data_IF_136751997282
#
_entry.id   IF_136751997282
#
_cell.length_a   1.000
_cell.length_b   1.000
_cell.length_c   1.000
_cell.angle_alpha   90.00
_cell.angle_beta   90.00
_cell.angle_gamma   90.00
#
_symmetry.space_group_name_H-M   'P 1'
#
loop_
_entity.id
_entity.type
_entity.pdbx_description
1 polymer ?
#
# COMPACT_ATOMS: atom_id res chain seq x y z
N UNK A 1 -30.57 19.95 -4.52
CA UNK A 1 -29.37 19.26 -5.39
C UNK A 1 -28.15 19.37 -4.36
N UNK A 2 -27.65 18.25 -3.60
CA UNK A 2 -26.38 18.68 -2.65
C UNK A 2 -25.06 19.07 -3.84
N UNK A 3 -24.37 19.92 -3.35
CA UNK A 3 -23.35 20.05 -4.08
C UNK A 3 -22.18 19.08 -3.76
N UNK A 4 -22.57 17.72 -4.14
CA UNK A 4 -20.87 17.06 -4.11
C UNK A 4 -19.89 17.33 -4.58
N UNK A 5 -19.13 18.39 -3.63
CA UNK A 5 -17.88 18.73 -3.73
C UNK A 5 -16.92 17.56 -4.34
N UNK A 6 -16.51 17.64 -5.62
CA UNK A 6 -15.69 16.23 -6.46
C UNK A 6 -13.97 16.38 -5.39
N UNK A 7 -14.43 14.81 -4.49
CA UNK A 7 -12.94 14.58 -3.71
C UNK A 7 -12.28 14.41 -4.47
N UNK A 8 -10.66 15.70 -3.89
CA UNK A 8 -9.31 15.61 -4.75
C UNK A 8 -8.51 14.43 -3.65
N UNK A 9 -8.67 13.37 -4.55
CA UNK A 9 -7.86 12.16 -3.79
C UNK A 9 -6.57 13.07 -3.81
N UNK A 10 -5.77 13.84 -4.36
CA UNK A 10 -4.48 13.74 -3.90
C UNK A 10 -4.61 14.63 -2.49
N UNK A 11 -5.84 15.83 -1.83
CA UNK A 11 -5.56 16.03 -0.87
C UNK A 11 -6.08 14.82 0.13
N UNK A 12 -6.90 13.85 -0.47
CA UNK A 12 -6.75 12.40 0.88
C UNK A 12 -5.95 11.89 1.21
N UNK A 13 -4.81 11.64 0.04
CA UNK A 13 -3.56 11.03 -0.25
C UNK A 13 -2.65 11.56 0.80
N UNK A 14 -2.55 12.86 0.98
CA UNK A 14 -1.79 13.88 1.14
C UNK A 14 -2.01 13.81 3.09
N UNK A 15 -3.03 13.43 3.17
CA UNK A 15 -3.36 13.54 4.77
C UNK A 15 -3.24 12.48 5.00
N UNK A 16 -3.11 10.94 4.47
CA UNK A 16 -3.77 10.04 4.74
C UNK A 16 -1.97 9.53 5.67
N UNK A 17 -1.01 10.10 4.02
CA UNK A 17 0.51 10.00 4.48
C UNK A 17 0.86 10.48 5.36
N UNK A 18 -0.14 11.57 6.19
CA UNK A 18 0.62 12.20 7.57
C UNK A 18 0.19 11.92 9.06
N UNK A 19 -0.60 10.40 8.55
CA UNK A 19 -1.21 9.68 9.55
C UNK A 19 -0.09 8.84 10.45
N UNK A 20 0.25 9.04 11.83
CA UNK A 20 1.16 8.83 12.75
C UNK A 20 1.62 7.61 12.16
N UNK A 21 0.28 6.92 12.13
CA UNK A 21 0.29 4.86 11.64
C UNK A 21 0.71 4.32 10.40
N UNK A 22 0.68 5.30 9.50
CA UNK A 22 1.60 5.28 8.30
C UNK A 22 2.70 4.78 7.80
N UNK A 23 3.55 5.56 8.68
CA UNK A 23 5.14 5.00 8.32
C UNK A 23 5.42 3.83 8.61
N UNK A 24 6.12 3.14 8.35
CA UNK A 24 6.54 1.77 8.48
C UNK A 24 7.78 1.65 8.59
N UNK A 25 9.11 1.67 9.38
CA UNK A 25 10.35 1.22 10.02
C UNK A 25 10.43 -0.01 8.73
N UNK A 26 11.50 0.00 7.63
CA UNK A 26 11.75 -1.22 7.08
C UNK A 26 12.17 -2.20 7.88
N UNK A 27 13.51 -1.14 8.61
CA UNK A 27 14.22 -2.55 9.50
C UNK A 27 13.97 -2.76 10.79
N UNK A 28 12.88 -2.48 11.31
CA UNK A 28 12.05 -2.73 12.75
C UNK A 28 11.05 -3.73 12.12
N UNK A 29 10.33 -2.85 10.88
CA UNK A 29 9.37 -4.80 10.64
C UNK A 29 10.09 -5.83 10.05
N UNK A 30 10.68 -6.08 9.67
CA UNK A 30 11.63 -6.86 8.83
C UNK A 30 11.82 -7.73 10.01
N UNK A 31 12.89 -6.92 11.13
CA UNK A 31 13.17 -7.34 12.45
C UNK A 31 11.85 -8.33 13.20
N UNK A 32 10.88 -7.61 12.94
CA UNK A 32 9.70 -8.22 14.23
C UNK A 32 9.04 -9.51 13.65
N UNK A 33 9.31 -9.22 11.90
CA UNK A 33 8.35 -10.13 11.38
C UNK A 33 9.38 -11.73 11.18
N UNK A 34 10.34 -11.51 10.88
CA UNK A 34 11.24 -12.40 10.37
C UNK A 34 12.00 -13.33 11.21
N UNK A 35 11.92 -12.48 12.74
CA UNK A 35 12.56 -13.25 14.14
C UNK A 35 11.74 -14.27 14.50
N UNK A 36 10.78 -14.68 14.30
CA UNK A 36 10.18 -15.83 14.91
C UNK A 36 10.10 -16.82 13.43
N UNK A 37 10.51 -16.51 12.36
CA UNK A 37 10.65 -17.76 11.67
C UNK A 37 12.19 -18.28 10.77
N UNK A 38 13.30 -17.09 11.35
CA UNK A 38 14.57 -17.77 10.82
C UNK A 38 15.49 -17.37 11.72
N UNK A 39 17.05 -18.01 11.88
CA UNK A 39 17.82 -17.77 12.83
C UNK A 39 18.33 -16.36 12.93
N UNK A 40 18.86 -15.96 13.84
CA UNK A 40 19.01 -14.20 14.09
C UNK A 40 20.53 -13.54 12.95
N UNK A 41 21.36 -14.62 12.51
CA UNK A 41 22.19 -14.19 11.74
C UNK A 41 21.70 -13.82 10.04
N UNK A 42 20.83 -14.67 10.02
CA UNK A 42 19.58 -14.89 8.84
C UNK A 42 18.36 -13.53 9.06
N UNK A 43 18.30 -13.28 9.80
CA UNK A 43 17.73 -11.81 10.02
C UNK A 43 17.99 -10.39 10.13
N UNK A 44 19.31 -10.75 10.53
CA UNK A 44 20.05 -9.22 10.37
C UNK A 44 20.89 -8.98 8.85
N UNK A 45 20.78 -10.10 8.37
CA UNK A 45 20.97 -10.33 6.65
C UNK A 45 19.98 -9.53 6.06
N UNK A 46 18.53 -9.93 6.50
CA UNK A 46 17.31 -9.78 6.07
C UNK A 46 17.21 -8.24 5.85
N UNK A 47 17.46 -7.38 7.41
CA UNK A 47 17.72 -6.27 7.34
C UNK A 47 18.61 -5.27 6.30
N UNK A 48 19.59 -6.03 6.25
CA UNK A 48 20.60 -5.33 5.70
C UNK A 48 21.05 -5.20 4.31
N UNK A 49 19.87 -6.14 3.26
CA UNK A 49 19.71 -6.39 1.94
C UNK A 49 18.40 -6.56 1.84
N UNK A 50 17.40 -7.76 1.88
CA UNK A 50 16.24 -8.09 1.99
C UNK A 50 16.05 -9.34 1.80
N UNK A 51 14.73 -9.62 2.23
CA UNK A 51 14.55 -11.60 2.38
C UNK A 51 14.77 -11.72 1.19
N UNK A 52 14.03 -11.34 0.13
CA UNK A 52 14.53 -12.01 -1.41
C UNK A 52 15.88 -12.42 -1.19
N UNK A 53 16.91 -11.10 -0.78
CA UNK A 53 18.43 -11.45 -1.26
C UNK A 53 18.80 -12.08 -0.59
N UNK A 54 18.30 -12.28 1.04
CA UNK A 54 19.17 -13.23 2.04
C UNK A 54 18.75 -14.93 1.75
N UNK A 55 17.73 -15.20 1.03
CA UNK A 55 17.30 -16.49 0.21
C UNK A 55 16.34 -16.85 1.19
N UNK A 56 15.35 -16.30 1.97
CA UNK A 56 14.13 -16.70 2.18
C UNK A 56 13.11 -17.62 1.55
N UNK A 57 12.51 -18.51 2.01
CA UNK A 57 12.11 -19.19 1.17
C UNK A 57 10.71 -18.82 1.05
N UNK A 58 10.02 -19.08 -0.21
CA UNK A 58 9.16 -18.37 -0.17
C UNK A 58 7.55 -19.05 0.47
N UNK A 59 7.70 -19.75 0.90
CA UNK A 59 6.42 -19.97 2.02
C UNK A 59 7.02 -19.53 3.31
N UNK A 60 7.59 -19.49 3.96
CA UNK A 60 8.17 -18.44 4.98
C UNK A 60 7.61 -16.73 4.54
N UNK A 61 8.09 -16.37 3.44
CA UNK A 61 7.48 -14.95 2.65
C UNK A 61 5.84 -14.95 2.36
N UNK A 62 5.38 -16.02 2.20
CA UNK A 62 3.65 -16.14 1.47
C UNK A 62 3.03 -16.09 3.23
N UNK A 63 3.83 -16.64 4.09
CA UNK A 63 2.95 -16.90 5.80
C UNK A 63 3.11 -15.52 6.03
N UNK A 64 4.18 -14.55 6.49
CA UNK A 64 4.23 -13.26 6.74
C UNK A 64 3.55 -12.37 6.06
N UNK A 65 3.20 -12.67 4.68
CA UNK A 65 2.74 -11.71 3.88
C UNK A 65 0.96 -12.04 3.91
N UNK A 66 0.30 -12.82 4.41
CA UNK A 66 -1.25 -13.11 4.81
C UNK A 66 -1.36 -13.01 6.24
N UNK A 67 -0.22 -12.85 7.09
CA UNK A 67 -0.49 -12.52 8.35
C UNK A 67 -0.78 -10.89 8.62
N UNK A 68 -0.01 -10.41 7.85
CA UNK A 68 0.00 -8.42 7.37
C UNK A 68 -0.82 -8.24 6.78
N UNK A 69 -1.88 -8.99 5.64
CA UNK A 69 -3.13 -8.82 5.61
C UNK A 69 -4.11 -9.01 5.77
N UNK A 70 -4.10 -10.10 6.55
CA UNK A 70 -5.16 -10.38 7.76
C UNK A 70 -5.02 -9.43 8.97
N UNK A 71 -3.88 -9.12 9.54
CA UNK A 71 -4.41 -8.27 10.59
C UNK A 71 -4.46 -6.75 10.50
N UNK A 72 -4.11 -6.43 8.95
CA UNK A 72 -4.46 -4.68 8.30
C UNK A 72 -5.77 -5.02 8.09
N UNK A 73 -6.87 -5.90 7.39
CA UNK A 73 -7.81 -6.27 7.38
C UNK A 73 -8.81 -6.04 8.62
N UNK A 74 -8.51 -6.99 9.43
CA UNK A 74 -8.72 -7.03 11.15
C UNK A 74 -9.42 -5.82 11.49
N UNK A 75 -7.87 -5.02 11.41
CA UNK A 75 -7.80 -3.31 11.59
C UNK A 75 -9.01 -2.77 11.00
N UNK A 76 -9.09 -2.75 9.80
CA UNK A 76 -9.71 -2.16 9.05
C UNK A 76 -11.29 -1.82 9.30
N UNK A 77 -11.57 -3.18 10.22
CA UNK A 77 -12.87 -3.82 10.04
C UNK A 77 -13.48 -3.20 11.57
N UNK A 78 -11.97 -3.18 12.68
CA UNK A 78 -12.67 -2.79 13.64
C UNK A 78 -12.69 -1.52 14.06
N UNK A 79 -12.23 -0.78 13.40
CA UNK A 79 -11.85 0.57 13.38
C UNK A 79 -12.91 1.54 12.65
N UNK A 80 -13.95 0.35 12.01
CA UNK A 80 -15.26 1.06 11.47
C UNK A 80 -16.13 1.59 12.45
N UNK A 81 -15.97 1.18 14.09
CA UNK A 81 -16.40 1.51 15.10
C UNK A 81 -16.03 2.55 15.88
N UNK A 82 -15.15 3.18 15.80
CA UNK A 82 -13.90 4.35 16.99
C UNK A 82 -13.21 5.37 15.98
N UNK A 83 -14.05 6.29 16.35
CA UNK A 83 -13.53 7.66 16.43
C UNK A 83 -11.53 8.10 16.09
N UNK A 84 -11.42 8.96 15.55
CA UNK A 84 -10.02 9.98 16.02
C UNK A 84 -10.05 10.70 14.59
N UNK A 85 -10.40 10.51 13.48
CA UNK A 85 -10.14 11.65 12.36
C UNK A 85 -11.21 12.34 12.29
N UNK A 86 -11.25 13.93 13.36
CA UNK A 86 -11.99 14.64 12.98
C UNK A 86 -11.71 15.14 11.76
N UNK A 87 -12.91 15.38 10.79
CA UNK A 87 -12.50 15.64 9.45
C UNK A 87 -11.72 16.96 9.25
N UNK A 88 -10.60 16.74 8.72
CA UNK A 88 -9.69 17.74 8.46
C UNK A 88 -9.98 18.13 6.95
N UNK A 89 -10.18 19.00 6.48
CA UNK A 89 -10.81 19.66 5.59
C UNK A 89 -10.95 19.44 4.92
N UNK A 90 -13.03 18.82 5.11
CA UNK A 90 -13.68 18.39 4.69
C UNK A 90 -13.38 16.71 3.90
N UNK A 91 -12.82 16.35 3.87
CA UNK A 91 -12.59 14.92 4.04
C UNK A 91 -12.98 14.05 5.08
N UNK A 92 -13.87 13.12 4.87
CA UNK A 92 -14.38 11.63 5.41
C UNK A 92 -13.44 11.36 6.03
N UNK A 93 -13.42 11.51 7.27
CA UNK A 93 -12.40 10.51 8.01
C UNK A 93 -12.25 8.77 7.64
N UNK A 94 -13.18 8.45 7.47
CA UNK A 94 -13.16 7.29 7.42
C UNK A 94 -12.34 6.59 6.32
N UNK A 95 -12.54 7.74 5.33
CA UNK A 95 -11.95 7.25 3.34
C UNK A 95 -10.25 7.44 4.09
N UNK A 96 -10.11 8.59 4.80
CA UNK A 96 -8.41 9.28 4.99
C UNK A 96 -8.11 7.87 5.78
N UNK A 97 -8.23 7.08 6.85
CA UNK A 97 -8.19 5.91 7.66
C UNK A 97 -7.86 5.08 6.82
N UNK A 98 -9.05 4.55 6.07
CA UNK A 98 -8.91 3.47 5.06
C UNK A 98 -7.68 3.61 4.26
N UNK A 99 -7.59 4.81 3.90
CA UNK A 99 -6.22 5.02 2.79
C UNK A 99 -5.09 5.07 3.80
N UNK A 100 -5.20 4.80 4.92
CA UNK A 100 -3.98 5.06 5.57
C UNK A 100 -3.57 3.11 6.01
N UNK A 101 -4.86 2.42 6.04
CA UNK A 101 -4.38 1.16 5.76
C UNK A 101 -3.85 0.26 5.06
N UNK A 102 -4.46 1.21 3.72
CA UNK A 102 -3.69 0.83 2.42
C UNK A 102 -2.37 0.88 2.34
N UNK A 103 -2.44 1.98 2.67
CA UNK A 103 -0.51 2.69 2.37
C UNK A 103 0.60 1.43 3.37
N UNK A 104 -0.02 1.16 4.58
CA UNK A 104 0.25 0.03 5.39
C UNK A 104 0.63 -1.09 4.93
N UNK A 105 -0.38 -1.67 4.44
CA UNK A 105 -0.23 -2.67 4.30
C UNK A 105 0.23 -2.81 2.32
N UNK A 106 0.45 -1.62 1.82
CA UNK A 106 1.43 -1.53 0.57
C UNK A 106 2.90 -1.25 0.99
N UNK A 107 3.37 -1.14 1.73
CA UNK A 107 4.75 -0.63 2.59
C UNK A 107 4.89 -2.36 2.89
N UNK A 108 4.21 -2.81 4.00
CA UNK A 108 4.56 -4.24 4.02
C UNK A 108 4.92 -5.36 3.15
N UNK A 109 3.80 -5.56 2.24
CA UNK A 109 4.17 -6.17 1.35
C UNK A 109 4.90 -5.90 0.09
N UNK A 110 5.45 -4.65 0.20
CA UNK A 110 6.68 -4.29 -0.96
C UNK A 110 7.93 -5.09 -0.14
N UNK A 111 7.85 -4.56 1.46
CA UNK A 111 9.35 -5.07 2.00
C UNK A 111 9.58 -6.36 2.07
N UNK A 112 8.94 -7.41 2.23
CA UNK A 112 8.47 -8.80 2.12
C UNK A 112 9.72 -9.11 0.89
N UNK A 113 8.53 -8.52 0.15
CA UNK A 113 8.92 -8.90 -1.43
C UNK A 113 10.26 -8.14 -2.43
N UNK A 114 11.24 -7.19 -1.18
CA UNK A 114 12.63 -6.84 -1.41
C UNK A 114 12.41 -5.70 -2.05
N UNK A 115 11.35 -4.56 -1.88
CA UNK A 115 11.11 -3.38 -2.21
C UNK A 115 12.25 -2.37 -1.16
N UNK A 116 12.63 -1.56 -2.12
CA UNK A 116 13.29 -0.45 -1.06
C UNK A 116 13.02 0.35 0.05
N UNK A 117 12.88 0.93 1.22
CA UNK A 117 12.07 1.91 2.15
C UNK A 117 11.16 2.74 1.59
N UNK A 118 10.03 3.02 1.64
CA UNK A 118 8.61 3.70 0.51
C UNK A 118 8.71 5.11 1.27
N UNK A 119 8.75 5.51 2.18
CA UNK A 119 8.48 6.63 3.49
C UNK A 119 9.73 6.62 4.05
N UNK A 120 10.31 8.26 3.88
CA UNK A 120 11.53 8.71 4.47
C UNK A 120 11.07 8.91 5.92
N UNK A 121 12.35 8.83 7.18
CA UNK A 121 12.12 9.18 8.62
C UNK A 121 11.17 10.51 8.82
N UNK A 122 11.28 11.85 8.01
CA UNK A 122 10.80 12.49 8.31
C UNK A 122 9.44 12.83 7.28
N UNK A 123 8.61 11.77 6.79
CA UNK A 123 7.54 11.77 6.15
C UNK A 123 7.23 12.28 4.96
N UNK A 124 8.42 12.97 4.19
CA UNK A 124 8.61 13.27 2.78
C UNK A 124 8.50 12.03 1.55
N UNK A 125 7.76 12.46 1.13
CA UNK A 125 7.70 11.75 -0.17
C UNK A 125 7.93 11.99 -1.25
N UNK A 126 9.13 11.56 -1.83
CA UNK A 126 9.43 12.07 -3.23
C UNK A 126 8.52 11.74 -4.28
N UNK A 127 8.77 12.35 -5.58
CA UNK A 127 7.20 12.33 -6.62
C UNK A 127 8.03 11.01 -6.97
N UNK A 128 8.97 10.02 -7.04
CA UNK A 128 9.07 8.90 -7.84
C UNK A 128 8.60 7.61 -6.33
N UNK A 129 8.42 7.85 -5.13
CA UNK A 129 8.17 7.42 -4.27
C UNK A 129 6.32 7.31 -4.07
N UNK A 130 5.94 8.77 -4.00
CA UNK A 130 4.46 8.81 -4.38
C UNK A 130 3.89 7.90 -6.00
N UNK A 131 4.48 7.57 -6.77
CA UNK A 131 4.20 7.28 -7.76
C UNK A 131 4.02 5.39 -7.71
N UNK A 132 5.24 4.98 -7.14
CA UNK A 132 5.13 3.33 -6.87
C UNK A 132 4.21 3.31 -6.24
N UNK A 133 3.67 4.11 -4.40
CA UNK A 133 2.66 4.32 -4.25
C UNK A 133 1.11 4.18 -4.67
N UNK A 134 1.20 4.87 -5.73
CA UNK A 134 -0.28 4.84 -6.05
C UNK A 134 -0.30 3.81 -7.41
N UNK A 135 1.07 3.54 -8.09
CA UNK A 135 1.07 2.03 -8.59
C UNK A 135 0.45 0.55 -8.14
N UNK A 136 0.95 0.63 -6.56
CA UNK A 136 0.46 -0.45 -6.00
C UNK A 136 -1.24 0.08 -5.48
N UNK A 137 -1.47 1.18 -5.26
CA UNK A 137 -3.06 1.48 -5.30
C UNK A 137 -3.94 1.04 -6.47
N UNK A 138 -3.32 1.64 -7.51
CA UNK A 138 -3.54 0.69 -8.79
C UNK A 138 -3.73 -0.66 -8.77
N UNK A 139 -2.76 -1.38 -8.55
CA UNK A 139 -3.06 -2.84 -8.82
C UNK A 139 -4.03 -3.15 -7.68
N UNK A 140 -4.28 -3.02 -5.98
CA UNK A 140 -5.07 -3.47 -5.54
C UNK A 140 -6.30 -2.86 -6.10
N UNK A 141 -6.86 -1.69 -6.83
CA UNK A 141 -8.41 -2.07 -7.54
C UNK A 141 -8.69 -2.09 -8.71
N UNK A 142 -7.53 -2.59 -9.41
CA UNK A 142 -7.53 -3.43 -10.71
C UNK A 142 -7.23 -2.73 -11.84
N UNK A 143 -6.50 -1.41 -11.63
CA UNK A 143 -6.69 -0.13 -12.98
C UNK A 143 -5.46 -1.33 -13.75
N UNK A 144 -6.03 -1.33 -15.42
CA UNK A 144 -5.61 -1.60 -16.20
C UNK A 144 -3.68 -1.92 -16.27
N UNK A 145 -2.97 -2.33 -16.73
CA UNK A 145 -1.28 -2.54 -17.08
C UNK A 145 -0.47 -2.13 -15.51
N UNK A 146 -0.98 -2.21 -14.47
CA UNK A 146 -0.36 -1.61 -13.06
C UNK A 146 0.61 -3.18 -13.06
N UNK A 147 0.51 -4.67 -13.48
CA UNK A 147 1.21 -5.71 -13.44
C UNK A 147 2.13 -5.15 -13.81
N UNK A 148 2.09 -4.71 -15.70
CA UNK A 148 3.01 -4.40 -16.27
C UNK A 148 4.19 -3.93 -15.60
N UNK A 149 3.56 -2.63 -15.12
CA UNK A 149 4.72 -1.53 -14.76
C UNK A 149 4.82 -1.97 -13.31
N UNK A 150 4.64 -2.82 -12.90
CA UNK A 150 5.26 -3.40 -11.19
C UNK A 150 6.23 -4.36 -11.87
N UNK A 151 6.29 -4.91 -12.96
CA UNK A 151 7.17 -6.21 -13.55
C UNK A 151 8.44 -5.15 -13.40
N UNK A 152 8.27 -4.03 -14.25
CA UNK A 152 9.32 -3.14 -14.86
C UNK A 152 9.89 -2.53 -14.18
N UNK A 153 8.97 -2.31 -13.17
CA UNK A 153 9.39 -1.53 -11.88
C UNK A 153 10.67 -2.18 -10.81
N UNK A 154 10.17 -3.71 -10.47
CA UNK A 154 11.20 -4.33 -9.74
C UNK A 154 12.54 -4.85 -10.36
N UNK A 155 12.95 -4.77 -11.87
CA UNK A 155 13.70 -5.11 -12.53
C UNK A 155 14.90 -4.05 -12.38
N UNK A 156 13.90 -2.92 -12.74
CA UNK A 156 14.89 -1.51 -12.51
C UNK A 156 15.24 -1.21 -11.37
N UNK A 157 14.29 -0.60 -10.13
CA UNK A 157 14.72 -1.18 -8.33
C UNK A 157 16.04 -2.17 -7.97
N UNK A 158 15.56 -3.45 -8.90
CA UNK A 158 17.07 -4.52 -8.71
C UNK A 158 18.36 -3.92 -9.29
N UNK A 159 18.19 -3.44 -10.47
CA UNK A 159 19.80 -2.82 -11.22
C UNK A 159 20.32 -1.39 -10.26
N UNK A 160 18.76 -0.23 -9.90
CA UNK A 160 19.66 0.70 -9.15
C UNK A 160 20.06 0.56 -7.93
N UNK A 161 19.59 -0.46 -7.03
CA UNK A 161 20.00 -1.05 -5.66
C UNK A 161 21.10 -1.20 -5.86
N UNK A 162 21.73 -2.27 -6.97
CA UNK A 162 23.34 -3.19 -7.52
C UNK A 162 24.06 -2.33 -7.63
N UNK A 163 23.68 -0.88 -8.62
CA UNK A 163 24.43 0.16 -8.97
C UNK A 163 24.85 1.36 -8.10
N UNK A 164 23.92 1.14 -7.30
CA UNK A 164 23.36 2.28 -5.99
C UNK A 164 23.55 3.57 -7.05
N UNK A 165 22.36 3.51 -7.83
CA UNK A 165 22.08 4.41 -8.57
C UNK A 165 20.49 5.57 -7.59
N UNK A 166 20.15 6.44 -7.16
CA UNK A 166 19.50 6.95 -7.19
C UNK A 166 18.20 6.81 -7.28
N UNK A 167 16.56 6.79 -7.06
CA UNK A 167 15.09 6.42 -7.39
C UNK A 167 14.63 7.82 -8.43
N UNK A 168 15.15 8.78 -8.13
CA UNK A 168 15.55 9.88 -9.34
C UNK A 168 15.16 9.08 -10.27
N UNK A 169 16.28 8.54 -10.84
CA UNK A 169 16.47 8.02 -11.77
C UNK A 169 15.12 7.57 -12.73
N UNK A 170 14.43 6.74 -11.69
CA UNK A 170 13.12 6.35 -12.08
C UNK A 170 12.32 7.37 -13.24
N UNK A 171 12.19 8.73 -12.96
CA UNK A 171 11.90 9.45 -13.84
C UNK A 171 12.59 9.47 -15.36
N UNK A 172 13.51 9.13 -15.63
CA UNK A 172 13.92 8.83 -17.15
C UNK A 172 13.75 7.33 -17.66
N UNK A 173 13.23 6.52 -17.11
CA UNK A 173 12.65 5.14 -18.01
C UNK A 173 11.46 5.30 -18.74
N UNK A 174 11.49 4.62 -19.86
CA UNK A 174 10.66 4.10 -20.93
C UNK A 174 9.15 4.08 -20.52
N UNK A 175 9.12 3.55 -19.31
CA UNK A 175 7.98 3.21 -18.88
C UNK A 175 7.17 4.24 -17.55
N UNK A 176 7.96 5.04 -17.54
CA UNK A 176 7.47 6.44 -16.35
C UNK A 176 6.41 7.14 -16.85
N UNK A 177 6.41 7.34 -18.13
CA UNK A 177 5.15 8.12 -19.05
C UNK A 177 3.38 7.11 -18.56
N UNK A 178 3.76 5.79 -18.57
CA UNK A 178 2.68 4.84 -18.75
C UNK A 178 2.32 5.07 -16.74
N UNK A 179 3.32 4.93 -16.10
CA UNK A 179 3.19 5.02 -14.34
C UNK A 179 2.27 6.48 -14.30
N UNK A 180 2.64 7.25 -14.85
CA UNK A 180 2.08 8.37 -14.47
C UNK A 180 0.51 8.62 -15.08
N UNK A 181 0.26 7.63 -16.17
CA UNK A 181 -0.88 8.01 -16.55
C UNK A 181 -1.66 6.52 -15.82
N UNK A 182 -1.88 5.39 -15.08
CA UNK A 182 -2.12 4.91 -14.27
C UNK A 182 -2.13 5.88 -13.21
N UNK A 183 -1.01 6.01 -12.48
CA UNK A 183 -1.46 7.29 -11.10
C UNK A 183 -2.91 8.35 -11.51
N UNK A 184 -2.88 8.61 -12.72
CA UNK A 184 -4.35 9.48 -12.82
C UNK A 184 -5.79 8.61 -12.67
N UNK A 185 -5.60 7.95 -13.06
CA UNK A 185 -6.53 6.95 -13.53
C UNK A 185 -7.20 6.10 -11.97
N UNK A 186 -6.10 5.64 -10.93
CA UNK A 186 -6.12 5.63 -9.54
C UNK A 186 -7.38 6.57 -8.56
N UNK A 187 -6.91 7.62 -9.00
CA UNK A 187 -7.79 8.98 -8.04
C UNK A 187 -8.94 8.73 -8.40
N UNK A 188 -9.14 8.57 -9.71
CA UNK A 188 -10.37 8.29 -10.62
C UNK A 188 -11.64 7.16 -10.09
N UNK A 189 -11.23 5.77 -9.97
CA UNK A 189 -11.50 4.92 -9.43
C UNK A 189 -11.80 4.75 -7.77
N UNK A 190 -10.80 5.03 -7.25
CA UNK A 190 -10.73 4.53 -5.78
C UNK A 190 -11.87 6.06 -5.36
N UNK A 191 -12.05 7.04 -5.82
CA UNK A 191 -13.10 7.76 -5.52
C UNK A 191 -14.32 6.95 -5.42
N UNK A 192 -14.31 6.52 -6.54
CA UNK A 192 -16.02 6.23 -7.52
C UNK A 192 -16.23 5.15 -6.28
N UNK A 193 -15.26 3.98 -6.05
CA UNK A 193 -15.46 2.31 -5.38
C UNK A 193 -15.98 3.23 -4.13
N UNK A 194 -15.22 4.42 -3.44
CA UNK A 194 -15.67 4.73 -2.29
C UNK A 194 -17.01 4.90 -1.87
N UNK A 195 -17.36 5.95 -3.07
CA UNK A 195 -18.50 7.06 -2.80
C UNK A 195 -19.78 6.10 -3.50
N UNK A 196 -19.85 5.09 -4.13
CA UNK A 196 -20.77 4.04 -4.62
C UNK A 196 -20.86 3.42 -3.13
N UNK A 197 -19.48 2.88 -2.36
CA UNK A 197 -20.36 2.32 -1.20
C UNK A 197 -20.81 2.97 0.04
N UNK A 198 -20.43 4.28 -0.02
CA UNK A 198 -21.30 5.21 1.12
C UNK A 198 -22.86 5.90 0.44
N UNK A 199 -23.39 6.19 -1.41
CA UNK A 199 -24.46 6.00 -1.67
C UNK A 199 -25.59 5.27 -1.19
N UNK A 200 -25.11 3.94 -0.56
CA UNK A 200 -26.13 2.66 -0.40
C UNK A 200 -26.37 2.96 1.58
N UNK A 201 -25.83 3.35 1.75
CA UNK A 201 -25.53 4.04 3.71
C UNK A 201 -27.74 4.77 4.21
N UNK A 202 -28.26 4.06 3.40
CA UNK A 202 -29.26 5.20 4.13
C UNK A 202 -30.13 4.21 5.03
N UNK A 203 -29.26 3.53 6.00
CA UNK A 203 -30.10 2.71 7.04
C UNK A 203 -28.82 2.60 8.15
N UNK A 204 -29.20 3.01 9.38
CA UNK A 204 -27.67 3.32 10.15
C UNK A 204 -27.12 2.10 11.09
N UNK A 205 -28.21 1.06 11.34
CA UNK A 205 -27.33 0.25 12.05
C UNK A 205 -27.46 -0.69 11.72
N UNK A 206 -28.14 -1.30 10.56
CA UNK A 206 -27.83 -2.11 9.61
C UNK A 206 -26.35 -2.14 8.53
N UNK A 207 -26.90 -0.89 8.16
CA UNK A 207 -25.77 -0.39 7.21
C UNK A 207 -24.15 -0.30 7.77
N UNK A 208 -24.02 -0.34 9.13
CA UNK A 208 -22.54 -0.46 9.77
C UNK A 208 -22.48 -1.66 9.70
N UNK A 209 -22.75 -2.80 10.18
CA UNK A 209 -22.33 -4.59 10.08
C UNK A 209 -21.80 -4.55 8.51
N UNK A 210 -23.14 -4.39 7.57
CA UNK A 210 -23.03 -4.67 6.53
C UNK A 210 -22.39 -3.87 5.89
N UNK A 211 -21.29 -2.70 6.17
CA UNK A 211 -20.23 -1.81 5.52
C UNK A 211 -18.99 -2.15 6.35
N UNK A 212 -19.17 -2.54 7.44
CA UNK A 212 -17.55 -3.61 8.00
C UNK A 212 -17.20 -4.74 7.39
N UNK A 213 -18.41 -5.52 7.00
CA UNK A 213 -18.27 -6.92 6.37
C UNK A 213 -17.97 -6.70 5.07
N UNK A 214 -17.98 -5.70 4.20
CA UNK A 214 -18.12 -5.28 2.63
C UNK A 214 -16.69 -4.58 2.66
N UNK A 215 -15.76 -4.06 3.46
CA UNK A 215 -15.12 -3.42 3.54
C UNK A 215 -13.62 -4.51 4.22
N UNK A 216 -14.35 -5.28 4.80
CA UNK A 216 -13.42 -6.53 5.26
C UNK A 216 -13.09 -7.06 3.83
N UNK A 217 -14.16 -7.83 3.25
CA UNK A 217 -13.80 -8.61 1.74
C UNK A 217 -13.21 -7.63 1.07
N UNK A 218 -13.92 -6.22 0.60
CA UNK A 218 -12.82 -5.74 -0.64
C UNK A 218 -11.17 -5.39 -0.13
N UNK A 219 -10.57 -4.59 0.94
CA UNK A 219 -9.39 -4.53 1.65
C UNK A 219 -9.24 -5.65 1.62
N UNK A 220 -9.28 -7.06 1.98
CA UNK A 220 -8.54 -8.48 2.00
C UNK A 220 -8.32 -8.71 0.40
N UNK A 221 -9.63 -8.67 -0.74
CA UNK A 221 -9.28 -8.91 -1.93
C UNK A 221 -8.49 -8.14 -2.36
N UNK A 222 -8.47 -6.92 -1.84
CA UNK A 222 -7.35 -5.83 -3.24
C UNK A 222 -5.55 -6.15 -2.58
N UNK A 223 -6.28 -6.43 -1.45
CA UNK A 223 -4.64 -6.75 -0.69
C UNK A 223 -3.76 -7.96 -1.21
N UNK A 224 -4.70 -9.17 -1.57
CA UNK A 224 -4.17 -10.17 -2.15
C UNK A 224 -3.80 -10.03 -3.46
N UNK A 225 -4.53 -9.08 -4.23
CA UNK A 225 -3.93 -8.87 -5.70
C UNK A 225 -2.56 -8.41 -5.47
N UNK A 226 -2.42 -7.51 -4.78
CA UNK A 226 -0.88 -6.80 -4.34
C UNK A 226 -0.15 -7.51 -4.34
N UNK A 227 -0.54 -8.40 -3.36
CA UNK A 227 0.48 -9.37 -2.65
C UNK A 227 0.91 -10.41 -3.69
N UNK A 228 -0.32 -11.13 -4.30
CA UNK A 228 -0.05 -11.84 -5.95
C UNK A 228 0.99 -11.48 -6.99
N UNK A 229 0.69 -10.37 -7.32
CA UNK A 229 1.58 -9.29 -8.16
C UNK A 229 3.10 -9.26 -7.81
N UNK A 230 3.18 -8.83 -6.51
CA UNK A 230 4.66 -8.55 -5.73
C UNK A 230 5.63 -10.01 -5.48
N UNK A 231 4.78 -11.22 -5.37
CA UNK A 231 5.69 -12.61 -5.33
C UNK A 231 5.87 -13.35 -6.47
N UNK A 232 4.92 -12.74 -7.93
CA UNK A 232 5.57 -12.69 -9.03
C UNK A 232 6.34 -11.81 -9.62
N UNK A 233 6.51 -10.52 -9.27
CA UNK A 233 7.50 -9.54 -9.45
C UNK A 233 8.73 -9.03 -8.55
N UNK A 234 9.17 -9.58 -7.51
CA UNK A 234 10.33 -9.42 -6.25
C UNK A 234 11.50 -8.40 -6.90
N UNK A 235 11.99 -7.60 -6.10
CA UNK A 235 13.10 -6.82 -6.19
C UNK A 235 14.37 -7.75 -5.74
N UNK A 236 14.92 -8.65 -6.62
CA UNK A 236 16.25 -9.41 -6.44
C UNK A 236 17.49 -9.13 -6.29
#
# INVERSE_FOLDING_TARGET
MSNIVPLDFDKVLAVAVKAPMVKIDRAEFLKNNFSREVEPKMVDKIVQTSPIKAGVSEHILEKIARECIMYETYKVSALSFGTGFEGLFGIPADLAQYLAHVLRISQKLAYIYGYPSMISIDGDMDDATKNIILLFIGMMYGVKRTDEVIAKLSVTLAEQIAKNISRKALTKTAWYPLLKQICKQVGIKVTKDTLGKAAGKSIPVLASIVSATLSYICFEKNAERLHKTLRENPVR
#
